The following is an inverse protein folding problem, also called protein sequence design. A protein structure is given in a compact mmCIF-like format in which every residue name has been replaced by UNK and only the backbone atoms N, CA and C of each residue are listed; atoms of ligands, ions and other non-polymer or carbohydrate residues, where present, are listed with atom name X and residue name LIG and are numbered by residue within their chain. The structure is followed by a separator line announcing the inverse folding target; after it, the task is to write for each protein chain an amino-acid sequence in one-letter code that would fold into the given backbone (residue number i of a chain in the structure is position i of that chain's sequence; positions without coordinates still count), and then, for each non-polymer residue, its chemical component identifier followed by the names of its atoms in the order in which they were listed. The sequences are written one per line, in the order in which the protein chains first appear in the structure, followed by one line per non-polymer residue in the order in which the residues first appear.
data_IF_156237596267
#
_entry.id   IF_156237596267
#
_cell.length_a   1.000
_cell.length_b   1.000
_cell.length_c   1.000
_cell.angle_alpha   90.00
_cell.angle_beta   90.00
_cell.angle_gamma   90.00
#
_symmetry.space_group_name_H-M   'P 1'
#
loop_
_entity.id
_entity.type
_entity.pdbx_description
1 polymer ?
#
# COMPACT_ATOMS: atom_id res chain seq x y z
N UNK A 1 -29.34 -0.97 22.38
CA UNK A 1 -29.30 -1.27 20.96
C UNK A 1 -27.93 -0.20 20.37
N UNK A 2 -26.85 -0.71 20.25
CA UNK A 2 -25.48 -0.58 19.89
C UNK A 2 -24.86 -1.69 18.58
N UNK A 3 -25.16 -1.43 17.39
CA UNK A 3 -24.59 -2.28 16.32
C UNK A 3 -22.98 -1.96 16.30
N UNK A 4 -22.43 -2.36 17.10
CA UNK A 4 -20.95 -3.41 16.69
C UNK A 4 -20.72 -3.17 15.19
N UNK A 5 -19.91 -3.07 14.52
CA UNK A 5 -19.51 -3.12 13.01
C UNK A 5 -18.32 -4.22 12.99
N UNK A 6 -18.85 -5.16 13.11
CA UNK A 6 -17.69 -6.01 13.19
C UNK A 6 -16.33 -5.32 12.11
N UNK A 7 -15.08 -5.65 13.65
CA UNK A 7 -13.62 -5.51 13.11
C UNK A 7 -13.49 -6.33 11.72
N UNK A 8 -13.74 -5.87 10.67
CA UNK A 8 -12.73 -6.99 9.68
C UNK A 8 -11.45 -6.93 9.85
N UNK A 9 -11.42 -8.48 10.59
CA UNK A 9 -10.47 -8.63 11.42
C UNK A 9 -8.96 -9.26 10.38
N UNK A 10 -9.17 -8.92 9.25
CA UNK A 10 -8.31 -9.57 8.41
C UNK A 10 -7.47 -9.12 7.66
N UNK A 11 -6.50 -7.83 8.45
CA UNK A 11 -5.63 -6.99 7.35
C UNK A 11 -4.85 -7.17 8.43
N UNK A 12 -3.78 -8.36 8.60
CA UNK A 12 -2.30 -8.11 9.16
C UNK A 12 -1.40 -7.83 8.14
N UNK A 13 -0.69 -6.76 7.72
CA UNK A 13 0.51 -6.74 7.08
C UNK A 13 1.78 -7.59 8.27
N UNK A 14 2.04 -8.82 7.91
CA UNK A 14 3.31 -8.85 9.26
C UNK A 14 4.68 -8.59 8.38
N UNK A 15 5.27 -7.49 8.63
CA UNK A 15 6.62 -6.74 8.39
C UNK A 15 7.71 -7.69 9.62
N UNK A 16 8.47 -8.33 9.34
CA UNK A 16 9.61 -8.80 9.67
C UNK A 16 10.30 -7.47 9.53
N UNK A 17 11.32 -7.40 10.69
CA UNK A 17 12.59 -6.55 11.56
C UNK A 17 13.70 -6.88 10.28
N UNK A 18 13.96 -7.79 9.82
CA UNK A 18 15.27 -7.87 8.79
C UNK A 18 14.85 -8.27 7.71
N UNK A 19 14.63 -7.69 6.55
CA UNK A 19 14.48 -8.09 4.93
C UNK A 19 13.41 -8.82 5.11
N UNK A 20 12.67 -8.28 3.73
CA UNK A 20 11.76 -9.28 2.55
C UNK A 20 10.55 -9.82 2.88
N UNK A 21 10.30 -9.57 3.70
CA UNK A 21 8.44 -10.18 3.89
C UNK A 21 7.66 -9.53 4.67
N UNK A 22 6.01 -9.41 3.76
CA UNK A 22 4.85 -8.30 4.16
C UNK A 22 3.62 -8.99 3.64
N UNK A 23 3.53 -10.18 4.68
CA UNK A 23 2.27 -11.06 4.05
C UNK A 23 0.87 -10.18 4.27
N UNK A 24 0.06 -9.83 2.93
CA UNK A 24 -1.12 -9.48 2.78
C UNK A 24 -2.09 -10.55 2.81
N UNK A 25 -3.09 -11.01 3.80
CA UNK A 25 -4.51 -11.51 3.98
C UNK A 25 -5.66 -10.70 4.09
N UNK A 26 -6.49 -11.50 2.96
CA UNK A 26 -7.57 -10.63 2.66
C UNK A 26 -8.66 -11.74 2.18
N UNK A 27 -10.17 -11.34 2.88
CA UNK A 27 -11.21 -12.37 2.64
C UNK A 27 -11.43 -13.12 0.76
N UNK A 28 -10.99 -12.62 0.38
CA UNK A 28 -10.07 -13.09 -1.39
C UNK A 28 -8.73 -13.92 -1.32
N UNK A 29 -8.42 -14.59 -1.82
CA UNK A 29 -7.05 -14.92 -1.49
C UNK A 29 -5.82 -14.10 -1.46
N UNK A 30 -5.46 -14.28 -0.36
CA UNK A 30 -4.06 -13.43 -0.10
C UNK A 30 -3.51 -13.56 -1.32
N UNK A 31 -2.85 -12.04 -1.41
CA UNK A 31 -1.68 -11.38 -1.80
C UNK A 31 -0.08 -12.44 -1.91
N UNK A 32 0.07 -12.85 -2.88
CA UNK A 32 1.62 -13.57 -2.87
C UNK A 32 2.43 -12.72 -2.51
N UNK A 33 3.45 -13.00 -1.32
CA UNK A 33 5.11 -12.28 -1.16
C UNK A 33 5.61 -12.77 -2.51
N UNK A 34 6.17 -11.28 -3.03
CA UNK A 34 7.23 -11.85 -4.19
C UNK A 34 8.37 -10.88 -3.78
N UNK A 35 9.29 -11.63 -3.76
CA UNK A 35 11.03 -11.16 -3.62
C UNK A 35 11.50 -10.59 -4.68
N UNK A 36 10.67 -10.80 -5.84
CA UNK A 36 11.42 -9.86 -7.02
C UNK A 36 10.77 -8.50 -6.80
N UNK A 37 9.66 -7.80 -6.45
CA UNK A 37 8.98 -6.71 -5.64
C UNK A 37 9.73 -6.08 -4.94
N UNK A 38 9.91 -6.96 -3.72
CA UNK A 38 10.51 -6.91 -2.81
C UNK A 38 11.75 -5.98 -2.88
N UNK A 39 12.47 -6.72 -3.86
CA UNK A 39 14.09 -6.36 -4.47
C UNK A 39 13.89 -5.03 -5.05
N UNK A 40 12.89 -5.25 -6.28
CA UNK A 40 12.53 -3.38 -6.72
C UNK A 40 11.96 -2.40 -5.65
N UNK A 41 11.38 -2.47 -5.20
CA UNK A 41 11.14 -1.79 -3.68
C UNK A 41 12.08 -1.02 -2.90
N UNK A 42 13.28 -2.31 -2.55
CA UNK A 42 14.61 -1.92 -1.97
C UNK A 42 15.67 -0.74 -2.76
N UNK A 43 15.95 -1.27 -3.89
CA UNK A 43 16.61 -0.48 -4.83
C UNK A 43 15.66 0.75 -4.72
N UNK A 44 14.89 1.12 -5.03
CA UNK A 44 13.94 2.49 -4.74
C UNK A 44 14.29 2.91 -3.11
N UNK A 45 13.81 2.30 -2.56
CA UNK A 45 13.84 2.99 -1.26
C UNK A 45 15.10 3.36 -0.42
N UNK A 46 16.54 2.66 -1.14
CA UNK A 46 17.75 2.77 -0.85
C UNK A 46 18.35 4.39 -1.40
N UNK A 47 17.38 4.88 -2.57
CA UNK A 47 17.78 6.00 -2.48
C UNK A 47 17.61 7.37 -2.23
N UNK A 48 16.06 6.92 -0.91
CA UNK A 48 16.25 8.00 0.01
C UNK A 48 16.04 9.09 -0.64
N UNK A 49 15.04 8.73 -1.83
CA UNK A 49 14.18 9.99 -2.61
C UNK A 49 13.09 9.93 -2.48
N UNK A 50 12.20 10.40 -1.52
CA UNK A 50 10.71 10.12 -1.37
C UNK A 50 9.87 10.54 -2.82
N UNK A 51 9.09 9.64 -3.21
CA UNK A 51 8.48 9.98 -4.52
C UNK A 51 8.28 8.91 -5.32
N UNK A 52 6.97 8.26 -6.11
CA UNK A 52 6.56 7.17 -6.86
C UNK A 52 8.09 7.13 -8.36
N UNK A 53 8.26 5.88 -7.59
CA UNK A 53 8.85 5.27 -9.33
C UNK A 53 8.58 4.20 -9.70
N UNK A 54 7.89 3.45 -10.95
CA UNK A 54 7.15 2.66 -11.81
C UNK A 54 7.62 2.30 -12.75
N UNK A 55 9.07 2.77 -12.42
CA UNK A 55 9.53 2.17 -14.09
C UNK A 55 11.01 1.28 -13.77
N UNK A 56 11.35 1.42 -12.71
CA UNK A 56 12.35 0.38 -11.91
C UNK A 56 12.23 -0.96 -12.00
N UNK A 57 12.87 -1.74 -12.17
CA UNK A 57 12.78 -2.93 -12.18
C UNK A 57 12.04 -3.60 -13.34
N UNK A 58 12.11 -2.98 -14.80
CA UNK A 58 10.91 -3.35 -16.00
C UNK A 58 9.61 -2.48 -16.03
N UNK A 59 9.13 -1.95 -14.91
CA UNK A 59 7.64 -1.25 -14.77
C UNK A 59 6.71 -2.79 -14.59
N UNK A 60 5.62 -2.21 -15.22
CA UNK A 60 4.41 -2.77 -14.89
C UNK A 60 3.47 -3.20 -13.40
N UNK A 61 3.65 -2.82 -12.35
CA UNK A 61 3.19 -2.52 -11.23
C UNK A 61 2.93 -1.36 -10.80
N UNK A 62 1.73 -1.55 -9.56
CA UNK A 62 1.26 -0.71 -8.75
C UNK A 62 2.18 -0.13 -7.74
N UNK A 63 2.22 0.70 -6.70
CA UNK A 63 3.36 1.33 -6.18
C UNK A 63 1.98 2.04 -4.87
N UNK A 64 2.57 1.81 -3.85
CA UNK A 64 2.04 2.69 -2.74
C UNK A 64 3.50 3.23 -1.82
N UNK A 65 3.64 4.37 -1.44
CA UNK A 65 4.68 4.61 -0.41
C UNK A 65 4.39 5.75 0.38
N UNK A 66 5.49 5.41 1.67
CA UNK A 66 5.07 6.17 3.19
C UNK A 66 6.53 6.44 3.48
N UNK A 67 6.68 7.31 4.46
CA UNK A 67 7.30 8.43 4.96
C UNK A 67 7.07 8.38 6.51
N UNK A 68 8.23 8.43 7.59
CA UNK A 68 7.75 8.09 8.68
C UNK A 68 8.17 7.41 9.88
N UNK A 69 7.60 6.03 9.65
CA UNK A 69 7.52 5.26 10.09
C UNK A 69 8.57 3.74 10.08
N UNK A 70 9.27 3.74 10.78
CA UNK A 70 10.44 2.32 11.71
C UNK A 70 9.57 1.41 11.03
N UNK A 71 10.53 0.31 11.18
CA UNK A 71 9.91 -1.04 9.93
C UNK A 71 9.00 -1.62 10.84
N UNK A 72 8.99 -1.58 12.48
CA UNK A 72 8.05 -1.86 13.21
C UNK A 72 6.45 -1.58 13.22
N UNK A 73 6.54 -0.01 13.00
CA UNK A 73 5.19 0.55 12.48
C UNK A 73 4.60 0.64 11.06
N UNK A 74 5.58 0.21 10.38
CA UNK A 74 4.89 -0.18 8.80
C UNK A 74 3.82 -0.98 8.70
N UNK A 75 3.37 -1.82 9.44
CA UNK A 75 2.16 -2.40 9.55
C UNK A 75 1.00 -1.35 10.16
N UNK A 76 1.40 -1.12 10.99
CA UNK A 76 -0.10 0.57 11.52
C UNK A 76 -0.07 1.37 10.42
N UNK A 77 0.85 1.82 9.85
CA UNK A 77 1.15 3.12 8.87
C UNK A 77 0.27 2.31 7.53
N UNK A 78 -0.06 0.63 7.04
CA UNK A 78 -0.67 0.44 6.12
C UNK A 78 -2.15 0.27 6.57
N UNK A 79 -2.30 -0.16 7.82
CA UNK A 79 -3.48 -1.07 8.31
C UNK A 79 -4.43 0.40 8.62
N UNK A 80 -3.86 1.29 9.23
CA UNK A 80 -4.66 2.49 9.95
C UNK A 80 -4.39 3.50 8.97
N UNK A 81 -3.57 4.39 8.29
CA UNK A 81 -3.26 5.35 7.34
C UNK A 81 -3.58 4.94 5.92
N UNK A 82 -3.06 4.76 5.71
CA UNK A 82 -3.51 3.98 4.23
C UNK A 82 -4.48 3.36 3.67
N UNK A 83 -4.89 2.48 4.76
CA UNK A 83 -6.51 1.48 4.80
C UNK A 83 -7.24 2.23 5.43
N UNK A 84 -7.51 2.42 6.54
CA UNK A 84 -7.92 2.80 7.73
C UNK A 84 -8.73 4.62 7.71
N UNK A 85 -7.87 5.73 7.16
CA UNK A 85 -8.13 6.46 7.15
C UNK A 85 -8.77 6.84 5.49
N UNK A 86 -8.27 5.95 4.44
CA UNK A 86 -8.79 6.56 3.34
C UNK A 86 -9.93 5.68 2.79
N UNK A 87 -10.50 4.69 3.32
CA UNK A 87 -11.67 3.95 3.10
C UNK A 87 -13.05 4.59 3.10
N UNK A 88 -13.22 5.62 4.15
CA UNK A 88 -13.69 6.26 4.63
C UNK A 88 -14.28 7.76 3.11
N UNK A 89 -12.82 7.83 2.33
CA UNK A 89 -12.86 8.67 1.50
C UNK A 89 -13.31 8.31 0.26
N UNK A 90 -12.85 6.64 0.22
CA UNK A 90 -13.61 6.05 -1.39
C UNK A 90 -15.14 6.57 -1.68
N UNK A 91 -14.90 7.26 -3.06
CA UNK A 91 -16.37 7.48 -3.31
C UNK A 91 -17.15 6.34 -3.53
N UNK A 92 -16.90 5.47 -3.83
CA UNK A 92 -17.78 4.31 -4.43
C UNK A 92 -17.53 3.35 -5.00
N UNK A 93 -17.55 2.04 -4.00
CA UNK A 93 -17.88 0.40 -4.35
C UNK A 93 -18.66 0.09 -5.83
N UNK A 94 -17.87 -1.15 -6.29
CA UNK A 94 -18.40 -1.44 -7.61
C UNK A 94 -18.84 -0.58 -8.78
N UNK A 95 -17.98 0.59 -8.86
CA UNK A 95 -18.43 1.91 -9.45
C UNK A 95 -17.31 2.47 -10.04
N UNK A 96 -17.13 2.71 -11.22
CA UNK A 96 -15.51 3.98 -11.35
C UNK A 96 -16.01 5.13 -10.55
N UNK A 97 -14.90 5.84 -9.72
CA UNK A 97 -15.26 6.71 -8.76
C UNK A 97 -14.75 8.12 -9.73
N UNK A 98 -14.68 9.31 -9.05
CA UNK A 98 -14.69 10.31 -9.33
C UNK A 98 -12.86 10.30 -9.12
N UNK A 99 -12.51 10.76 -10.12
CA UNK A 99 -10.42 10.60 -10.03
C UNK A 99 -10.22 11.87 -9.28
N UNK A 100 -10.97 13.19 -8.84
CA UNK A 100 -10.45 14.69 -8.64
C UNK A 100 -9.47 14.73 -7.17
N UNK A 101 -10.16 13.61 -6.36
CA UNK A 101 -9.72 13.78 -4.89
C UNK A 101 -9.05 12.03 -4.99
N UNK A 102 -8.05 11.43 -5.79
CA UNK A 102 -7.27 9.96 -5.98
C UNK A 102 -6.73 10.21 -4.78
N UNK A 103 -5.67 11.48 -4.44
CA UNK A 103 -4.38 11.18 -3.91
C UNK A 103 -5.24 10.97 -2.50
N UNK A 104 -6.27 10.56 -2.00
CA UNK A 104 -6.69 10.68 -0.65
C UNK A 104 -7.47 9.41 -0.66
N UNK A 105 -7.42 8.36 -1.60
CA UNK A 105 -8.04 7.56 -1.47
C UNK A 105 -7.13 6.17 -2.09
N UNK A 106 -6.11 6.58 -2.91
CA UNK A 106 -5.38 5.42 -3.87
C UNK A 106 -4.44 4.78 -3.23
N UNK A 107 -4.08 4.98 -2.28
CA UNK A 107 -3.15 3.48 -1.33
C UNK A 107 -4.29 2.74 -0.46
N UNK A 108 -5.75 2.93 -0.48
CA UNK A 108 -6.71 1.94 0.11
C UNK A 108 -6.78 1.06 -1.31
N UNK A 109 -7.41 2.25 -2.25
CA UNK A 109 -7.96 1.17 -3.56
C UNK A 109 -6.79 0.25 -3.88
N UNK A 110 -5.66 0.13 -4.00
CA UNK A 110 -4.84 -0.18 -4.21
C UNK A 110 -4.69 -1.67 -3.61
N UNK A 111 -4.62 -1.25 -2.26
CA UNK A 111 -4.36 -1.89 -0.85
C UNK A 111 -5.59 -3.45 -1.18
N UNK A 112 -6.73 -2.79 -1.55
CA UNK A 112 -8.08 -3.69 -1.98
C UNK A 112 -8.27 -4.48 -3.74
N UNK A 113 -7.09 -4.37 -3.98
CA UNK A 113 -7.51 -4.39 -5.62
C UNK A 113 -7.71 -5.66 -5.77
N UNK A 114 -8.96 -6.77 -6.39
CA UNK A 114 -8.87 -7.94 -6.65
C UNK A 114 -7.95 -8.41 -7.11
N UNK A 115 -7.93 -7.91 -8.49
CA UNK A 115 -6.83 -8.49 -9.66
C UNK A 115 -5.25 -8.34 -8.93
N UNK A 116 -4.89 -7.36 -7.82
CA UNK A 116 -3.40 -8.13 -7.57
C UNK A 116 -3.32 -9.38 -6.58
N UNK A 117 -2.51 -10.18 -7.18
CA UNK A 117 -2.13 -11.31 -6.88
C UNK A 117 -0.39 -11.25 -5.83
N UNK A 118 0.35 -10.58 -5.66
CA UNK A 118 1.55 -9.77 -5.35
C UNK A 118 1.95 -8.93 -4.97
N UNK A 119 2.64 -8.81 -3.83
CA UNK A 119 3.03 -7.56 -2.77
C UNK A 119 4.37 -7.93 -2.62
N UNK A 120 5.76 -6.64 -2.90
CA UNK A 120 6.95 -7.05 -2.52
C UNK A 120 7.14 -5.13 -1.69
N UNK A 121 7.58 -5.63 -0.39
CA UNK A 121 8.03 -4.00 0.63
C UNK A 121 9.37 -4.00 0.43
N UNK A 122 9.63 -3.11 1.16
CA UNK A 122 11.19 -2.61 1.68
C UNK A 122 11.03 -1.31 2.13
N UNK A 123 11.55 -1.44 3.26
CA UNK A 123 11.53 0.36 4.38
C UNK A 123 13.14 0.37 4.42
N UNK A 124 13.67 1.89 4.03
CA UNK A 124 14.70 1.94 4.55
C UNK A 124 15.06 2.83 5.49
N UNK A 125 15.69 3.18 6.45
CA UNK A 125 16.27 3.90 6.96
C UNK A 125 17.14 5.03 6.66
N UNK A 126 17.02 6.54 6.21
CA UNK A 126 17.95 7.11 5.40
C UNK A 126 18.27 8.10 6.29
N UNK A 127 19.65 7.46 7.30
CA UNK A 127 20.47 8.89 8.07
C UNK A 127 20.42 9.68 7.69
N UNK A 128 20.98 9.99 6.71
CA UNK A 128 21.56 11.98 6.74
C UNK A 128 19.90 12.24 6.41
N UNK A 129 19.44 12.13 5.41
CA UNK A 129 17.92 12.97 5.48
C UNK A 129 16.79 11.93 4.18
N UNK A 130 15.58 11.94 4.25
CA UNK A 130 15.12 11.96 3.30
C UNK A 130 14.30 13.00 2.47
N UNK A 131 14.96 12.91 1.21
CA UNK A 131 14.44 14.53 0.35
C UNK A 131 13.00 13.83 0.32
N UNK A 132 12.62 14.85 -0.58
CA UNK A 132 11.44 15.02 -1.20
C UNK A 132 9.89 14.90 -0.13
N UNK A 133 10.14 15.09 0.73
CA UNK A 133 9.45 15.27 1.95
C UNK A 133 9.04 17.29 2.14
N UNK A 134 8.24 17.50 3.54
CA UNK A 134 8.16 18.59 3.95
C UNK A 134 7.94 18.10 5.46
N UNK A 135 8.74 19.15 6.23
CA UNK A 135 8.90 19.06 7.33
C UNK A 135 9.64 18.57 7.74
N UNK A 136 9.69 17.99 9.43
CA UNK A 136 10.45 16.73 10.32
C UNK A 136 10.02 15.90 10.30
N UNK A 137 10.12 14.93 9.22
CA UNK A 137 9.40 13.71 9.23
C UNK A 137 10.59 12.78 9.78
N UNK A 138 10.36 11.56 10.12
CA UNK A 138 11.70 10.49 10.61
C UNK A 138 12.19 9.99 9.37
N UNK A 139 12.88 9.76 9.04
CA UNK A 139 13.76 9.90 7.95
C UNK A 139 13.42 7.99 7.48
N UNK A 140 12.68 7.61 7.12
CA UNK A 140 12.12 5.94 6.84
C UNK A 140 11.31 6.08 5.64
N UNK A 141 11.41 5.41 4.64
CA UNK A 141 10.81 5.46 3.41
C UNK A 141 10.52 4.30 3.02
N UNK A 142 9.13 3.95 2.72
CA UNK A 142 8.59 2.62 2.84
C UNK A 142 8.46 3.13 1.16
N UNK A 143 8.69 1.46 0.54
CA UNK A 143 8.14 1.58 -0.48
C UNK A 143 7.46 0.14 -0.77
N UNK A 144 6.15 -0.18 -1.19
CA UNK A 144 5.49 -1.04 -1.70
C UNK A 144 4.67 -1.40 -3.06
N UNK A 145 5.32 -2.12 -4.08
CA UNK A 145 4.74 -3.07 -5.35
C UNK A 145 4.51 -4.20 -5.28
N UNK A 146 2.96 -3.79 -6.03
CA UNK A 146 1.74 -4.69 -6.42
C UNK A 146 1.67 -5.45 -8.04
N UNK A 147 1.58 -6.29 -7.78
CA UNK A 147 1.58 -6.85 -9.24
C UNK A 147 0.26 -8.13 -9.50
N UNK A 148 -0.83 -7.93 -10.18
CA UNK A 148 -0.75 -6.96 -11.49
C UNK A 148 -1.29 -5.50 -10.41
N UNK A 149 -0.64 -4.59 -11.65
CA UNK A 149 -1.41 -3.41 -10.92
C UNK A 149 -2.66 -3.01 -10.61
N UNK A 150 -2.98 -2.38 -9.36
CA UNK A 150 -3.84 -1.54 -9.09
C UNK A 150 -4.20 -0.44 -9.76
N UNK A 151 -5.74 0.58 -8.91
CA UNK A 151 -5.79 1.92 -9.66
C UNK A 151 -5.63 2.09 -11.42
N UNK A 152 -6.24 1.09 -12.00
CA UNK A 152 -6.34 1.10 -13.40
C UNK A 152 -7.82 1.54 -13.69
N UNK A 153 -7.80 3.18 -14.94
CA UNK A 153 -8.73 3.65 -14.77
C UNK A 153 -9.86 2.57 -15.49
N UNK A 154 -11.05 2.82 -15.56
CA UNK A 154 -12.11 1.87 -15.95
C UNK A 154 -12.53 0.60 -15.44
N UNK A 155 -11.14 -0.01 -14.37
CA UNK A 155 -11.02 -1.12 -13.86
C UNK A 155 -11.76 -1.03 -12.46
N UNK A 156 -12.23 -0.39 -11.16
CA UNK A 156 -12.56 -0.11 -10.20
C UNK A 156 -13.70 -0.76 -10.38
N UNK A 157 -14.62 -0.44 -11.08
CA UNK A 157 -16.14 -1.37 -10.40
C UNK A 157 -15.86 -2.46 -10.14
N UNK A 158 -14.39 -3.47 -11.37
CA UNK A 158 -14.69 -4.55 -11.02
C UNK A 158 -13.55 -5.31 -9.81
N UNK A 159 -12.64 -4.31 -9.37
CA UNK A 159 -11.99 -4.35 -8.41
C UNK A 159 -12.28 -3.56 -6.99
N UNK A 160 -12.71 -2.91 -6.90
CA UNK A 160 -12.91 -2.34 -5.22
C UNK A 160 -14.55 -2.72 -4.92
N UNK A 161 -14.39 -3.88 -4.38
CA UNK A 161 -15.91 -4.23 -3.85
C UNK A 161 -16.08 -3.91 -3.02
N UNK A 162 -17.27 -3.49 -2.71
CA UNK A 162 -18.01 -3.56 -0.94
C UNK A 162 -17.53 -4.28 -0.27
N UNK A 163 -17.48 -4.21 1.03
CA UNK A 163 -16.90 -5.45 2.52
C UNK A 163 -18.23 -6.22 2.49
N UNK A 164 -17.94 -7.73 2.39
CA UNK A 164 -18.82 -8.28 2.63
C UNK A 164 -19.23 -8.16 4.23
N UNK A 165 -21.00 -8.19 4.07
CA UNK A 165 -21.55 -8.18 5.43
C UNK A 165 -21.87 -9.44 5.96
#
# INVERSE_FOLDING_TARGET
MAFAISKITDFELVLTPSTTKATLETSNTPAALSNDLASIAQSIAITCVYGHDTATGSGGYGQNIGAGAPDSEVPSMISDQMYGNEVNLYPRYSKEPDMSNFAKWGHFSQIVWLATKEVGCYTQHCENRLSGTSGNINPYFTVCNYKPPGNMNGQYAANVRAPVQ
#
